data_IF_612122674687
#
_entry.id   IF_612122674687
#
_cell.length_a   1.000
_cell.length_b   1.000
_cell.length_c   1.000
_cell.angle_alpha   90.00
_cell.angle_beta   90.00
_cell.angle_gamma   90.00
#
_symmetry.space_group_name_H-M   'P 1'
#
loop_
_entity.id
_entity.type
_entity.pdbx_description
1 polymer ?
#
# COMPACT_ATOMS: atom_id res chain seq x y z
N UNK A 1 16.99 14.96 11.63
CA UNK A 1 17.48 15.90 10.79
C UNK A 1 16.57 17.42 11.05
N UNK A 2 16.75 18.14 11.56
CA UNK A 2 15.27 19.13 11.90
C UNK A 2 15.18 19.72 10.11
N UNK A 3 14.08 19.60 9.36
CA UNK A 3 13.78 20.23 8.16
C UNK A 3 13.39 21.49 8.44
N UNK A 4 13.60 22.53 7.92
CA UNK A 4 13.67 24.00 8.33
C UNK A 4 12.61 24.57 7.36
N UNK A 5 10.68 24.33 8.34
CA UNK A 5 10.30 25.25 7.61
C UNK A 5 10.76 26.60 6.69
N UNK A 6 10.77 26.84 5.56
CA UNK A 6 10.94 28.49 5.06
C UNK A 6 9.34 28.85 4.35
N UNK A 7 9.10 29.77 4.66
CA UNK A 7 8.41 30.60 3.92
C UNK A 7 8.78 32.07 3.23
N UNK A 8 8.56 32.52 2.01
CA UNK A 8 9.11 33.48 1.36
C UNK A 8 8.27 34.55 1.47
N UNK A 9 8.93 35.45 2.08
CA UNK A 9 8.39 36.96 2.20
C UNK A 9 7.99 37.44 -0.02
N UNK A 10 7.14 37.95 -0.03
CA UNK A 10 6.22 38.61 -1.33
C UNK A 10 6.55 40.18 -1.42
N UNK A 11 6.91 40.96 -2.27
CA UNK A 11 7.09 42.28 -2.66
C UNK A 11 6.09 42.05 -4.19
N UNK A 12 5.53 42.89 -3.89
CA UNK A 12 4.22 42.94 -5.30
C UNK A 12 4.69 44.00 -6.20
N UNK A 13 5.24 44.14 -7.57
CA UNK A 13 4.56 44.59 -9.05
C UNK A 13 3.23 44.32 -10.35
N UNK A 14 2.78 45.02 -10.99
CA UNK A 14 1.33 44.25 -11.74
C UNK A 14 1.64 43.68 -12.63
N UNK A 15 0.57 43.30 -13.28
CA UNK A 15 0.42 42.86 -14.63
C UNK A 15 -0.63 42.12 -14.83
N UNK A 16 -1.53 42.95 -15.94
CA UNK A 16 -3.03 41.89 -15.75
C UNK A 16 -2.85 40.81 -16.11
N UNK A 17 -2.74 39.50 -15.50
CA UNK A 17 -2.84 38.06 -15.33
C UNK A 17 -2.18 37.82 -14.21
N UNK A 18 -2.80 37.03 -13.57
CA UNK A 18 -2.41 36.48 -12.06
C UNK A 18 -1.09 35.63 -12.04
N UNK A 19 0.41 36.13 -11.66
CA UNK A 19 1.41 35.63 -11.98
C UNK A 19 1.18 33.76 -11.38
N UNK A 20 2.13 33.56 -12.27
CA UNK A 20 2.42 31.38 -11.27
C UNK A 20 1.99 31.39 -10.25
N UNK A 21 3.18 32.43 -9.54
CA UNK A 21 2.95 32.60 -7.60
C UNK A 21 1.60 32.13 -7.17
N UNK A 22 0.76 33.63 -7.60
CA UNK A 22 -0.48 33.63 -7.12
C UNK A 22 -1.67 32.92 -7.43
N UNK A 23 -1.42 32.38 -8.90
CA UNK A 23 -1.87 30.86 -8.95
C UNK A 23 -1.77 29.83 -7.99
N UNK A 24 -0.55 29.74 -7.79
CA UNK A 24 -0.39 28.32 -7.04
C UNK A 24 -0.81 28.63 -5.92
N UNK A 25 -0.73 30.15 -5.33
CA UNK A 25 -1.38 30.23 -3.61
C UNK A 25 -3.15 30.26 -3.71
N UNK A 26 -3.48 30.29 -4.79
CA UNK A 26 -5.67 30.34 -5.65
C UNK A 26 -5.09 28.91 -4.77
N UNK A 27 -4.63 28.13 -5.58
CA UNK A 27 -5.05 26.31 -5.77
C UNK A 27 -4.53 26.18 -4.40
N UNK A 28 -3.18 26.47 -4.02
CA UNK A 28 -2.90 25.70 -2.94
C UNK A 28 -3.82 26.42 -1.30
N UNK A 29 -5.02 26.65 -1.39
CA UNK A 29 -5.98 27.01 -0.41
C UNK A 29 -7.37 26.47 -0.90
N UNK A 30 -7.05 25.64 -2.31
CA UNK A 30 -8.82 25.03 -2.13
C UNK A 30 -8.83 23.48 -1.47
N UNK A 31 -7.43 23.24 -0.78
CA UNK A 31 -7.63 22.17 -0.09
C UNK A 31 -6.31 22.22 1.44
N UNK A 32 -6.81 21.47 2.08
CA UNK A 32 -5.54 21.25 3.13
C UNK A 32 -4.51 20.68 2.47
N UNK A 33 -4.72 19.75 1.60
CA UNK A 33 -3.64 18.42 1.16
C UNK A 33 -3.78 18.95 -0.32
N UNK A 34 -2.87 19.02 -1.24
CA UNK A 34 -2.66 19.75 -2.44
C UNK A 34 -1.47 19.20 -2.72
N UNK A 35 -1.81 18.47 -4.33
CA UNK A 35 -0.82 17.60 -4.92
C UNK A 35 -0.52 18.48 -5.89
N UNK A 36 0.96 18.82 -7.07
CA UNK A 36 1.01 19.23 -8.22
C UNK A 36 1.86 17.85 -8.66
N UNK A 37 1.44 17.22 -9.92
CA UNK A 37 1.54 15.88 -10.11
C UNK A 37 1.72 16.16 -11.78
N UNK A 38 2.40 14.85 -12.51
CA UNK A 38 2.09 14.78 -13.61
C UNK A 38 0.96 13.50 -14.22
N UNK A 39 -0.15 14.14 -14.77
CA UNK A 39 -1.40 13.55 -14.75
C UNK A 39 -2.64 14.17 -13.37
N UNK A 40 -3.06 12.91 -13.82
CA UNK A 40 -3.98 12.97 -12.23
C UNK A 40 -4.05 11.72 -11.61
N UNK A 41 -4.82 11.79 -10.71
CA UNK A 41 -4.59 10.48 -9.33
C UNK A 41 -5.28 9.29 -10.04
N UNK A 42 -6.15 9.66 -11.35
CA UNK A 42 -6.87 8.19 -11.87
C UNK A 42 -5.98 7.69 -12.73
N UNK A 43 -5.54 8.96 -13.26
CA UNK A 43 -4.37 8.48 -14.60
C UNK A 43 -2.72 8.90 -14.14
N UNK A 44 -1.89 8.84 -13.91
CA UNK A 44 -0.73 9.47 -13.23
C UNK A 44 -0.03 9.12 -14.39
N UNK A 45 0.97 9.92 -15.30
CA UNK A 45 1.67 10.01 -16.24
C UNK A 45 3.66 9.98 -16.05
N UNK A 46 3.39 9.57 -14.61
CA UNK A 46 4.89 9.70 -14.05
C UNK A 46 4.70 8.25 -13.05
N UNK A 47 5.75 7.49 -12.68
CA UNK A 47 6.05 6.47 -11.94
C UNK A 47 6.13 7.19 -10.70
N UNK A 48 6.23 8.18 -10.33
CA UNK A 48 7.13 9.02 -9.28
C UNK A 48 5.39 9.76 -8.45
N UNK A 49 5.08 10.41 -9.44
CA UNK A 49 3.45 11.25 -9.38
C UNK A 49 2.40 9.78 -8.72
N UNK A 50 2.57 8.53 -9.76
CA UNK A 50 1.49 7.80 -8.86
C UNK A 50 2.40 7.02 -7.47
N UNK A 51 2.91 7.02 -7.34
CA UNK A 51 3.75 6.84 -6.04
C UNK A 51 3.10 7.64 -4.46
N UNK A 52 3.10 9.01 -4.97
CA UNK A 52 2.72 9.55 -4.71
C UNK A 52 1.15 9.82 -4.18
N UNK A 53 0.27 9.94 -5.44
CA UNK A 53 -0.95 9.80 -4.96
C UNK A 53 -1.53 8.48 -4.41
N UNK A 54 -0.44 7.33 -4.47
CA UNK A 54 -0.66 5.43 -3.81
C UNK A 54 -0.46 5.68 -2.19
N UNK A 55 0.33 6.36 -1.71
CA UNK A 55 0.97 6.65 -0.48
C UNK A 55 -0.84 7.58 0.21
N UNK A 56 -1.21 9.10 -0.89
CA UNK A 56 -2.38 9.42 0.01
C UNK A 56 -3.45 8.59 0.23
N UNK A 57 -3.97 7.80 -0.69
CA UNK A 57 -4.97 7.43 -1.21
C UNK A 57 -4.88 6.05 0.13
N UNK A 58 -3.53 5.27 0.08
CA UNK A 58 -3.25 4.42 1.27
C UNK A 58 -3.63 5.10 2.87
N UNK A 59 -3.46 6.22 3.07
CA UNK A 59 -3.72 7.18 4.10
C UNK A 59 -5.85 7.52 4.16
N UNK A 60 -6.10 7.05 3.34
CA UNK A 60 -7.51 7.49 2.97
C UNK A 60 -7.99 8.98 3.16
N UNK A 61 -6.82 10.04 2.61
CA UNK A 61 -6.75 11.62 3.10
C UNK A 61 -7.67 11.73 1.98
N UNK A 62 -8.34 13.13 1.56
CA UNK A 62 -9.26 13.69 0.95
C UNK A 62 -8.21 14.78 0.51
N UNK A 63 -7.86 14.72 -0.76
CA UNK A 63 -6.55 16.01 -1.22
C UNK A 63 -7.08 16.51 -2.79
N UNK A 64 -6.65 17.55 -3.10
CA UNK A 64 -6.92 18.38 -4.53
C UNK A 64 -5.36 17.87 -4.98
N UNK A 65 -5.57 17.97 -6.79
CA UNK A 65 -3.93 17.75 -7.72
C UNK A 65 -4.06 18.84 -8.76
N UNK A 66 -3.38 19.12 -9.22
CA UNK A 66 -3.26 19.94 -10.40
C UNK A 66 -2.03 19.11 -11.31
N UNK A 67 -2.29 19.00 -12.43
CA UNK A 67 -2.05 18.52 -13.24
C UNK A 67 -0.79 19.49 -13.82
N UNK A 68 0.70 19.21 -13.82
CA UNK A 68 1.40 20.36 -14.09
C UNK A 68 1.69 20.03 -15.58
N UNK A 69 1.65 19.08 -16.56
CA UNK A 69 1.67 18.82 -17.88
C UNK A 69 0.47 19.51 -18.45
N UNK A 70 -0.34 20.63 -18.18
CA UNK A 70 -1.35 21.07 -18.86
C UNK A 70 -1.43 22.31 -18.76
N UNK A 71 -0.14 22.70 -18.11
CA UNK A 71 0.23 24.50 -17.59
C UNK A 71 1.87 24.34 -17.30
N UNK A 72 2.68 24.70 -18.44
CA UNK A 72 3.95 24.74 -18.28
C UNK A 72 4.42 25.81 -17.20
N UNK A 73 3.48 27.05 -17.29
CA UNK A 73 3.59 28.32 -16.71
C UNK A 73 3.79 27.58 -15.24
N UNK A 74 2.83 27.21 -14.63
CA UNK A 74 2.34 26.55 -13.46
C UNK A 74 3.21 25.59 -12.88
N UNK A 75 3.61 24.67 -14.36
CA UNK A 75 5.12 23.46 -13.95
C UNK A 75 6.42 24.32 -13.58
N UNK A 76 6.72 25.11 -13.87
CA UNK A 76 8.16 26.03 -14.02
C UNK A 76 7.61 26.73 -12.43
N UNK A 77 6.63 27.40 -12.41
CA UNK A 77 6.22 27.91 -11.38
C UNK A 77 6.56 27.44 -10.00
N UNK A 78 6.16 26.45 -9.84
CA UNK A 78 5.69 25.43 -8.49
C UNK A 78 7.33 25.13 -8.18
N UNK A 79 8.18 24.81 -9.21
CA UNK A 79 9.70 24.39 -8.96
C UNK A 79 9.93 25.62 -7.86
N UNK A 80 10.03 26.72 -8.66
CA UNK A 80 10.92 28.29 -8.49
C UNK A 80 10.03 28.41 -6.59
N UNK A 81 8.75 28.24 -6.81
CA UNK A 81 7.73 28.22 -5.31
C UNK A 81 8.58 27.83 -4.35
N UNK A 82 8.65 26.24 -4.83
CA UNK A 82 9.00 25.22 -3.62
C UNK A 82 10.82 25.46 -3.47
N UNK A 83 11.62 26.62 -4.26
CA UNK A 83 13.06 25.96 -4.39
C UNK A 83 13.45 24.80 -4.63
N UNK A 84 12.07 23.99 -5.70
CA UNK A 84 12.57 21.89 -5.36
C UNK A 84 12.33 22.11 -7.08
N UNK A 85 13.44 21.46 -7.18
CA UNK A 85 12.92 20.96 -9.14
C UNK A 85 12.52 20.10 -9.90
N UNK A 86 11.80 19.17 -8.63
CA UNK A 86 11.22 17.61 -8.91
C UNK A 86 10.10 17.88 -9.14
N UNK A 87 9.40 17.33 -9.57
CA UNK A 87 7.50 16.91 -9.45
C UNK A 87 7.15 15.19 -9.47
N UNK A 88 6.65 14.80 -8.48
CA UNK A 88 5.21 15.70 -7.99
C UNK A 88 6.15 16.39 -6.52
N UNK A 89 5.16 17.04 -6.28
CA UNK A 89 5.48 18.07 -4.93
C UNK A 89 3.77 18.20 -4.11
N UNK A 90 4.42 17.87 -2.72
CA UNK A 90 2.84 17.66 -1.85
C UNK A 90 3.07 19.04 -1.59
N UNK A 91 1.79 19.66 -0.74
CA UNK A 91 1.36 20.48 0.08
C UNK A 91 0.61 20.22 1.26
N UNK A 92 0.91 20.71 2.54
CA UNK A 92 -0.17 20.56 3.43
C UNK A 92 -0.03 21.67 4.39
N UNK A 93 -0.98 22.38 4.58
CA UNK A 93 -1.92 23.42 4.99
C UNK A 93 -0.49 24.64 4.05
N UNK A 94 -0.65 24.61 2.81
CA UNK A 94 0.05 25.49 1.81
C UNK A 94 1.36 25.55 2.11
N UNK A 95 1.80 24.92 3.01
CA UNK A 95 3.54 24.08 3.32
C UNK A 95 4.03 23.48 2.32
N UNK A 96 5.30 23.46 2.20
CA UNK A 96 5.32 22.37 1.43
C UNK A 96 6.45 21.38 1.92
N UNK A 97 5.99 20.17 1.87
CA UNK A 97 6.24 19.21 2.41
C UNK A 97 7.27 18.37 1.85
N UNK A 98 7.23 18.47 0.28
CA UNK A 98 8.47 17.54 -0.17
C UNK A 98 8.17 16.73 -1.46
N UNK A 99 9.02 16.21 -2.39
CA UNK A 99 8.86 15.10 -3.71
C UNK A 99 8.61 13.61 -2.79
N UNK A 100 8.70 12.81 -3.71
CA UNK A 100 8.26 11.57 -3.99
C UNK A 100 8.98 10.68 -2.94
N UNK A 101 10.16 10.83 -2.57
CA UNK A 101 10.71 9.94 -1.88
C UNK A 101 10.99 10.68 -0.57
N UNK A 102 10.94 11.83 -0.33
CA UNK A 102 10.29 12.79 1.20
C UNK A 102 8.82 11.94 1.74
N UNK A 103 7.99 12.24 0.66
CA UNK A 103 6.79 11.90 1.16
C UNK A 103 6.81 10.05 1.70
N UNK A 104 7.22 9.47 0.66
CA UNK A 104 7.83 7.93 1.04
C UNK A 104 8.43 8.08 2.55
N UNK A 105 9.66 8.38 2.83
CA UNK A 105 10.08 8.58 3.81
C UNK A 105 9.06 8.69 5.06
N UNK A 106 8.46 9.95 5.31
CA UNK A 106 7.52 10.77 6.35
C UNK A 106 6.54 9.64 6.44
N UNK A 107 5.60 9.19 5.13
CA UNK A 107 4.82 7.69 5.18
C UNK A 107 5.09 6.57 6.09
N UNK A 108 6.76 6.19 5.68
CA UNK A 108 6.71 4.76 6.96
C UNK A 108 7.33 5.06 8.58
N UNK A 109 7.65 6.52 8.55
CA UNK A 109 8.28 6.76 10.04
C UNK A 109 7.28 7.35 10.94
N UNK A 110 6.40 7.58 10.31
CA UNK A 110 4.99 8.62 10.64
C UNK A 110 4.52 9.71 10.84
N UNK A 111 5.57 10.30 10.45
CA UNK A 111 5.66 11.72 10.27
C UNK A 111 4.71 12.65 9.32
N UNK A 112 4.07 12.06 8.06
CA UNK A 112 3.16 11.96 7.32
C UNK A 112 1.76 12.50 8.34
N UNK A 113 1.73 11.08 8.93
CA UNK A 113 0.14 11.07 9.65
C UNK A 113 0.42 12.19 9.73
N UNK A 114 1.61 13.21 11.30
CA UNK A 114 0.80 13.72 12.32
C UNK A 114 0.72 15.16 11.18
N UNK A 115 0.84 15.62 10.14
CA UNK A 115 1.09 16.70 9.58
C UNK A 115 -0.74 16.69 9.20
N UNK A 116 -0.71 15.11 8.43
CA UNK A 116 -2.56 15.39 7.84
C UNK A 116 -2.98 15.32 9.03
N UNK A 117 -2.90 14.68 10.18
CA UNK A 117 -4.05 14.94 11.35
C UNK A 117 -4.07 16.23 12.00
N UNK A 118 -3.10 16.77 11.70
CA UNK A 118 -2.74 18.71 11.84
C UNK A 118 -3.76 19.27 10.99
N UNK A 119 -3.96 18.76 9.25
CA UNK A 119 -4.24 19.51 8.61
C UNK A 119 -6.27 19.29 8.26
N UNK A 120 -6.76 18.24 9.01
CA UNK A 120 -8.09 17.31 9.22
C UNK A 120 -8.13 16.80 10.50
N UNK A 121 -8.20 18.03 11.75
CA UNK A 121 -8.92 17.99 12.97
C UNK A 121 -10.39 16.65 13.33
N UNK A 122 -11.20 17.18 12.40
CA UNK A 122 -12.49 15.75 12.36
C UNK A 122 -12.14 15.34 12.10
N UNK A 123 -11.30 14.84 11.43
CA UNK A 123 -10.95 13.31 10.45
C UNK A 123 -10.22 12.52 11.47
N UNK A 124 -10.62 10.98 11.56
CA UNK A 124 -9.46 10.57 11.96
C UNK A 124 -8.66 9.52 10.85
N UNK A 125 -7.39 10.18 10.51
CA UNK A 125 -6.56 9.24 9.50
C UNK A 125 -5.59 8.61 10.06
N UNK A 126 -6.00 7.24 10.02
CA UNK A 126 -5.22 5.78 10.52
C UNK A 126 -4.09 5.64 9.32
N UNK A 127 -2.80 5.36 10.50
CA UNK A 127 -2.11 5.28 9.13
C UNK A 127 -2.03 4.14 8.66
N UNK A 128 -1.75 3.69 7.21
CA UNK A 128 -2.06 2.30 6.76
C UNK A 128 -1.13 1.30 7.15
N UNK A 129 -1.88 -0.12 7.37
CA UNK A 129 -0.87 -1.11 7.71
C UNK A 129 0.06 -1.19 7.34
N UNK A 130 1.24 -1.23 7.71
CA UNK A 130 2.88 -1.63 7.01
C UNK A 130 2.62 -2.62 6.37
N UNK A 131 3.60 -2.63 5.47
CA UNK A 131 3.33 -4.04 3.92
C UNK A 131 3.84 -5.42 4.66
N UNK A 132 2.73 -6.08 4.38
CA UNK A 132 2.11 -7.32 5.13
C UNK A 132 3.59 -8.22 4.87
N UNK A 133 4.32 -9.00 5.44
CA UNK A 133 4.89 -10.18 5.26
C UNK A 133 4.28 -11.28 5.39
N UNK A 134 5.12 -12.37 4.35
CA UNK A 134 4.53 -13.85 4.66
C UNK A 134 5.28 -14.66 5.77
N UNK A 135 4.08 -15.22 6.56
CA UNK A 135 4.94 -15.58 8.31
C UNK A 135 4.96 -17.48 7.20
N UNK A 136 6.62 -17.78 7.53
CA UNK A 136 7.03 -18.92 6.84
C UNK A 136 6.95 -19.55 8.82
N UNK A 137 6.30 -20.71 8.44
CA UNK A 137 5.82 -21.99 9.43
C UNK A 137 6.40 -23.18 8.75
N UNK A 138 6.80 -23.91 9.80
CA UNK A 138 6.78 -25.54 9.44
C UNK A 138 5.99 -26.24 10.03
N UNK A 139 5.28 -27.14 9.18
CA UNK A 139 4.20 -28.11 9.45
C UNK A 139 3.67 -28.31 11.03
N UNK A 140 4.43 -28.39 11.79
CA UNK A 140 4.01 -28.66 12.73
C UNK A 140 3.81 -27.57 13.47
N UNK A 141 4.27 -26.67 13.61
CA UNK A 141 4.16 -25.71 13.55
C UNK A 141 2.57 -24.54 13.57
N UNK A 142 2.19 -25.00 11.91
CA UNK A 142 1.29 -24.93 11.35
C UNK A 142 -0.33 -25.62 12.01
N UNK A 143 0.36 -27.19 12.44
CA UNK A 143 -0.49 -27.53 13.24
C UNK A 143 -1.13 -26.98 14.30
N UNK A 144 0.12 -26.75 15.31
CA UNK A 144 -0.36 -26.24 16.59
C UNK A 144 -1.23 -24.65 16.33
N UNK A 145 -0.72 -23.76 15.57
CA UNK A 145 -1.44 -22.51 14.75
C UNK A 145 -3.06 -22.62 14.62
N UNK A 146 -3.12 -23.79 13.95
CA UNK A 146 -4.76 -24.13 13.21
C UNK A 146 -5.41 -24.52 14.49
N UNK A 147 -4.97 -25.60 15.53
CA UNK A 147 -5.36 -26.10 16.61
C UNK A 147 -5.82 -24.53 17.70
N UNK A 148 -5.10 -24.09 17.43
CA UNK A 148 -4.95 -22.62 18.25
C UNK A 148 -6.46 -21.46 18.00
N UNK A 149 -6.42 -21.54 16.25
CA UNK A 149 -7.43 -20.85 15.82
C UNK A 149 -7.91 -21.16 14.39
N UNK A 150 -9.02 -21.84 14.57
CA UNK A 150 -9.72 -22.45 14.07
C UNK A 150 -10.62 -21.17 12.64
N UNK A 151 -10.16 -20.20 13.04
CA UNK A 151 -10.69 -19.36 11.75
C UNK A 151 -9.75 -19.07 10.75
N UNK A 152 -8.63 -19.64 10.66
CA UNK A 152 -7.75 -19.66 9.70
C UNK A 152 -7.88 -20.42 8.48
N UNK A 153 -8.08 -19.66 7.81
CA UNK A 153 -8.37 -20.49 6.14
C UNK A 153 -7.21 -21.38 5.73
N UNK A 154 -7.64 -22.42 5.78
CA UNK A 154 -6.47 -23.25 5.01
C UNK A 154 -6.32 -23.64 3.28
N UNK A 155 -5.31 -23.13 2.96
CA UNK A 155 -5.69 -22.78 1.26
C UNK A 155 -4.92 -24.13 0.40
N UNK A 156 -5.28 -24.91 -0.34
CA UNK A 156 -4.01 -25.71 -1.09
C UNK A 156 -4.31 -25.29 -2.16
N UNK A 157 -3.10 -24.80 -2.86
CA UNK A 157 -2.77 -24.35 -3.76
C UNK A 157 -1.84 -25.35 -4.88
N UNK A 158 -1.86 -26.93 -4.50
CA UNK A 158 -1.88 -28.09 -5.36
C UNK A 158 -3.12 -27.85 -6.92
N UNK A 159 -2.67 -28.89 -7.45
CA UNK A 159 -3.38 -29.59 -8.49
C UNK A 159 -4.70 -30.15 -7.95
N UNK A 160 -5.93 -30.39 -8.31
CA UNK A 160 -6.93 -31.12 -7.86
C UNK A 160 -6.75 -32.70 -8.23
N UNK A 161 -6.00 -32.80 -8.80
CA UNK A 161 -5.25 -34.33 -8.80
C UNK A 161 -4.62 -34.62 -8.37
N UNK A 162 -3.27 -33.87 -7.53
CA UNK A 162 -2.32 -34.16 -6.19
C UNK A 162 -3.18 -33.90 -5.05
N UNK A 163 -4.71 -33.48 -4.65
CA UNK A 163 -5.53 -33.41 -3.90
C UNK A 163 -6.45 -34.32 -3.36
N UNK A 164 -6.63 -35.29 -4.44
CA UNK A 164 -7.59 -36.78 -4.71
C UNK A 164 -6.37 -37.32 -4.16
N UNK A 165 -5.47 -37.70 -4.23
CA UNK A 165 -4.26 -38.65 -3.57
C UNK A 165 -4.13 -38.64 -1.86
N UNK A 166 -3.97 -37.00 -1.80
CA UNK A 166 -3.82 -36.25 -0.06
C UNK A 166 -4.50 -35.02 -0.34
N UNK A 167 -5.42 -34.53 0.96
CA UNK A 167 -5.52 -33.37 1.83
C UNK A 167 -5.40 -33.38 3.20
N UNK A 168 -5.28 -32.07 3.45
CA UNK A 168 -5.11 -31.71 5.11
C UNK A 168 -6.78 -31.65 5.22
N UNK A 169 -6.97 -32.09 6.69
CA UNK A 169 -8.69 -31.77 7.27
C UNK A 169 -8.92 -30.54 6.88
N UNK A 170 -9.71 -29.96 6.73
CA UNK A 170 -10.58 -28.59 6.48
C UNK A 170 -9.88 -27.55 5.50
N UNK A 171 -9.01 -28.29 4.43
CA UNK A 171 -8.37 -27.12 3.71
C UNK A 171 -9.45 -27.45 2.63
N UNK A 172 -9.26 -26.37 1.62
CA UNK A 172 -9.97 -25.72 0.59
C UNK A 172 -9.01 -25.36 -0.60
N UNK A 173 -9.40 -25.87 -2.13
CA UNK A 173 -8.09 -25.84 -2.88
C UNK A 173 -8.26 -24.12 -3.43
N UNK A 174 -7.26 -23.66 -3.89
CA UNK A 174 -7.01 -22.35 -4.35
C UNK A 174 -7.16 -22.69 -5.96
N UNK A 175 -8.96 -22.23 -6.09
CA UNK A 175 -9.41 -22.09 -7.94
C UNK A 175 -9.24 -20.63 -8.15
N UNK A 176 -8.97 -20.55 -9.52
CA UNK A 176 -9.51 -18.89 -9.94
C UNK A 176 -10.80 -18.55 -9.19
N UNK A 177 -11.90 -19.23 -9.23
CA UNK A 177 -13.41 -18.84 -8.49
C UNK A 177 -13.03 -18.22 -7.37
N UNK A 178 -12.30 -18.82 -6.44
CA UNK A 178 -11.91 -18.77 -4.84
C UNK A 178 -10.79 -17.60 -4.66
N UNK A 179 -10.33 -17.57 -6.02
CA UNK A 179 -8.87 -16.24 -5.55
C UNK A 179 -9.90 -15.07 -6.08
N UNK A 180 -11.05 -15.28 -7.07
CA UNK A 180 -11.63 -13.89 -7.42
C UNK A 180 -12.51 -13.78 -6.08
N UNK A 181 -12.93 -14.16 -5.86
CA UNK A 181 -14.09 -14.36 -4.67
C UNK A 181 -13.20 -13.40 -3.15
N UNK A 182 -12.08 -13.88 -2.74
CA UNK A 182 -11.49 -13.60 -2.12
C UNK A 182 -11.02 -11.77 -2.24
N UNK A 183 -10.37 -11.66 -3.00
CA UNK A 183 -10.29 -10.46 -3.45
C UNK A 183 -11.36 -9.37 -3.74
N UNK A 184 -12.70 -9.56 -3.77
CA UNK A 184 -13.66 -8.84 -4.05
C UNK A 184 -14.66 -8.61 -2.71
N UNK A 185 -14.24 -9.99 -1.72
CA UNK A 185 -15.42 -10.03 -0.63
C UNK A 185 -15.09 -10.42 0.79
N UNK A 186 -13.63 -10.84 1.07
CA UNK A 186 -13.13 -11.12 1.81
C UNK A 186 -12.20 -10.08 2.84
N UNK A 187 -12.63 -9.70 4.04
CA UNK A 187 -11.76 -9.10 4.89
C UNK A 187 -10.29 -9.36 4.94
N UNK A 188 -9.46 -8.40 4.76
CA UNK A 188 -7.33 -8.06 4.86
C UNK A 188 -7.21 -8.86 5.80
N UNK A 189 -8.26 -8.68 7.01
CA UNK A 189 -7.70 -9.15 8.31
C UNK A 189 -7.82 -10.69 8.33
N UNK A 190 -8.56 -11.36 7.40
CA UNK A 190 -8.58 -12.70 7.47
C UNK A 190 -7.41 -13.61 7.54
N UNK A 191 -7.17 -14.84 8.71
CA UNK A 191 -5.75 -15.16 8.36
C UNK A 191 -6.22 -16.29 7.69
N UNK A 192 -5.05 -16.33 6.77
CA UNK A 192 -4.71 -17.24 5.48
C UNK A 192 -3.34 -18.34 5.63
N UNK A 193 -3.76 -19.41 5.15
CA UNK A 193 -2.34 -20.46 5.53
C UNK A 193 -2.44 -21.26 4.62
N UNK A 194 -1.97 -21.30 3.60
CA UNK A 194 -1.54 -21.62 2.14
C UNK A 194 -0.12 -22.76 2.35
N UNK A 195 -0.52 -23.84 1.89
CA UNK A 195 0.36 -25.35 1.72
C UNK A 195 0.38 -25.60 0.25
N UNK A 196 1.34 -26.38 -0.43
CA UNK A 196 1.84 -27.25 -1.36
C UNK A 196 2.49 -28.35 -1.22
N UNK A 197 2.77 -28.69 -2.20
CA UNK A 197 3.63 -30.42 -1.76
C UNK A 197 4.85 -29.94 -1.04
N UNK A 198 5.76 -28.90 -1.38
CA UNK A 198 7.11 -28.51 -0.37
C UNK A 198 7.39 -27.17 -0.18
N UNK A 199 6.14 -26.69 -0.22
CA UNK A 199 6.03 -24.74 0.10
C UNK A 199 6.82 -23.65 -0.55
N UNK A 200 7.16 -24.04 -2.19
CA UNK A 200 7.41 -23.06 -2.76
C UNK A 200 6.49 -22.45 -3.47
N UNK A 201 4.81 -23.25 -3.91
CA UNK A 201 3.97 -22.57 -4.81
C UNK A 201 3.08 -22.09 -3.55
N UNK A 202 2.80 -22.30 -2.54
CA UNK A 202 1.97 -21.85 -1.59
C UNK A 202 2.64 -20.36 -0.96
N UNK A 203 4.27 -20.18 -1.06
CA UNK A 203 4.76 -19.25 -0.44
C UNK A 203 4.38 -18.39 -1.93
N UNK A 204 4.54 -18.09 -3.06
CA UNK A 204 3.97 -17.89 -4.41
C UNK A 204 2.90 -16.85 -4.03
N UNK A 205 1.90 -17.49 -3.90
CA UNK A 205 0.44 -17.54 -3.32
C UNK A 205 0.24 -16.83 -2.00
N UNK A 206 1.01 -17.03 -1.15
CA UNK A 206 0.91 -15.98 -0.05
C UNK A 206 1.51 -14.56 -0.22
N UNK A 207 2.89 -14.61 -1.17
CA UNK A 207 3.54 -13.28 -1.19
C UNK A 207 2.09 -12.31 -1.78
N UNK A 208 1.43 -13.11 -3.38
CA UNK A 208 0.46 -12.51 -4.29
C UNK A 208 -0.68 -11.86 -3.08
N UNK A 209 -1.03 -12.96 -2.10
CA UNK A 209 -2.32 -12.06 -0.90
C UNK A 209 -1.68 -11.00 -0.28
N UNK A 210 -0.03 -11.09 0.12
CA UNK A 210 -0.13 -10.33 1.17
C UNK A 210 -0.13 -8.72 0.21
N UNK A 211 0.77 -9.00 -1.05
CA UNK A 211 0.55 -7.56 -2.40
C UNK A 211 -0.90 -7.21 -2.64
N UNK A 212 -2.03 -7.87 -2.13
CA UNK A 212 -3.23 -7.27 -2.20
C UNK A 212 -3.92 -6.96 -0.92
N UNK A 213 -2.89 -6.79 0.18
CA UNK A 213 -3.21 -5.65 1.69
C UNK A 213 -3.77 -7.21 2.48
N UNK A 214 -3.59 -8.77 2.48
CA UNK A 214 -3.89 -9.12 3.15
C UNK A 214 -2.98 -9.32 4.53
N UNK A 215 -3.20 -9.06 6.05
CA UNK A 215 -2.60 -8.80 6.71
C UNK A 215 -1.53 -9.84 7.31
N UNK A 216 -2.07 -11.09 7.68
CA UNK A 216 -2.56 -12.28 8.31
C UNK A 216 -2.22 -13.42 7.20
N UNK A 217 -1.02 -13.69 6.66
CA UNK A 217 -0.52 -14.44 5.47
C UNK A 217 0.38 -15.53 6.13
N UNK A 218 0.25 -17.26 6.24
CA UNK A 218 1.24 -17.82 6.70
C UNK A 218 1.16 -19.16 5.12
N UNK A 219 2.84 -19.14 5.19
CA UNK A 219 3.18 -20.67 4.42
C UNK A 219 3.64 -21.48 5.35
N UNK A 220 3.13 -22.59 4.73
CA UNK A 220 3.82 -24.24 5.56
C UNK A 220 4.53 -24.16 4.44
N UNK A 221 6.28 -23.82 4.96
CA UNK A 221 7.28 -24.16 4.48
C UNK A 221 7.87 -25.74 4.16
N UNK A 222 7.32 -26.48 4.32
CA UNK A 222 7.64 -27.94 3.73
C UNK A 222 6.22 -28.56 3.53
N UNK A 223 5.12 -28.23 3.13
CA UNK A 223 3.91 -28.54 2.95
C UNK A 223 3.55 -29.75 2.92
N UNK A 224 2.21 -30.35 2.79
CA UNK A 224 2.15 -31.71 2.92
C UNK A 224 2.69 -32.81 3.20
N UNK A 225 4.03 -32.51 2.38
CA UNK A 225 5.01 -34.09 3.22
C UNK A 225 5.59 -33.79 3.92
N UNK A 226 6.15 -32.28 4.23
CA UNK A 226 6.22 -32.06 5.96
C UNK A 226 5.54 -32.68 6.61
N UNK A 227 4.34 -32.27 6.80
CA UNK A 227 3.18 -32.28 7.14
C UNK A 227 2.90 -33.48 7.74
N UNK A 228 2.98 -34.78 6.42
CA UNK A 228 2.87 -36.47 6.90
C UNK A 228 3.59 -36.77 7.64
N UNK A 229 5.14 -36.16 7.64
CA UNK A 229 5.77 -36.53 7.99
C UNK A 229 6.26 -36.51 9.46
N UNK A 230 5.46 -35.35 9.63
CA UNK A 230 5.85 -34.95 11.42
C UNK A 230 4.27 -34.02 12.20
N UNK A 231 3.22 -34.52 11.52
CA UNK A 231 2.53 -33.92 12.30
C UNK A 231 0.74 -35.39 11.77
N UNK A 232 1.17 -35.92 10.90
CA UNK A 232 -0.34 -37.03 10.32
C UNK A 232 0.63 -38.29 9.67
N UNK A 233 0.97 -38.91 9.88
CA UNK A 233 1.55 -40.09 8.93
C UNK A 233 0.67 -40.95 8.46
N UNK A 234 -0.51 -40.81 8.56
CA UNK A 234 -1.52 -41.30 7.75
C UNK A 234 -1.83 -40.86 6.69
N UNK A 235 -1.59 -39.38 6.23
CA UNK A 235 -1.44 -38.86 5.36
C UNK A 235 -0.39 -39.09 4.23
N UNK A 236 -1.08 -40.01 2.83
CA UNK A 236 0.30 -40.09 1.94
C UNK A 236 1.28 -39.35 1.33
N UNK A 237 2.84 -39.81 1.39
CA UNK A 237 3.70 -39.52 0.61
C UNK A 237 3.22 -39.40 -0.61
N UNK A 238 3.75 -38.78 -1.86
CA UNK A 238 3.89 -39.30 -3.21
C UNK A 238 4.89 -38.35 -3.70
#
# INVERSE_FOLDING_TARGET
MQFKVISPNVESTGGSGTTPHAQIEQMLSDSPVFLFMKGTPESPQCGFSAKVTGILNAWKVPFKSFNVLADESIRQGVKDYANWQTIPQLYINKEFVGGSDVVEEMSNNGELGELLNEAFPDIEITPPPPPAQVQEVAALEAALILKKNHEIRLLDVRTPQERETACLENSVLLDQELVEEMLDSWDQNTALMFYCHLGERSRQAAQYFTSQGFQQVYNVTDGIQGWSINVDSSIPQY
#
